data_IF_347215023227
#
_entry.id   IF_347215023227
#
_cell.length_a   1.000
_cell.length_b   1.000
_cell.length_c   1.000
_cell.angle_alpha   90.00
_cell.angle_beta   90.00
_cell.angle_gamma   90.00
#
_symmetry.space_group_name_H-M   'P 1'
#
loop_
_entity.id
_entity.type
_entity.pdbx_description
1 polymer ?
#
# COMPACT_ATOMS: atom_id res chain seq x y z
N UNK A 1 -25.30 -35.54 35.49
CA UNK A 1 -25.57 -35.16 34.03
C UNK A 1 -24.62 -34.34 33.91
N UNK A 2 -23.41 -34.38 33.11
CA UNK A 2 -23.06 -34.02 32.45
C UNK A 2 -23.46 -33.22 31.08
N UNK A 3 -23.47 -31.64 31.02
CA UNK A 3 -23.39 -31.13 29.81
C UNK A 3 -21.78 -31.16 28.80
N UNK A 4 -22.36 -31.64 28.07
CA UNK A 4 -20.55 -31.54 27.15
C UNK A 4 -20.35 -29.97 26.77
N UNK A 5 -19.37 -29.11 27.16
CA UNK A 5 -18.83 -28.22 26.04
C UNK A 5 -19.27 -28.04 25.03
N UNK A 6 -19.78 -27.35 24.03
CA UNK A 6 -19.36 -27.14 23.02
C UNK A 6 -17.84 -26.62 22.32
N UNK A 7 -17.43 -27.25 21.12
CA UNK A 7 -16.26 -26.81 20.73
C UNK A 7 -15.93 -25.40 20.64
N UNK A 8 -14.58 -24.66 20.96
CA UNK A 8 -15.03 -23.06 20.91
C UNK A 8 -14.70 -22.86 19.17
N UNK A 9 -15.89 -22.42 18.24
CA UNK A 9 -15.70 -22.31 17.47
C UNK A 9 -14.52 -20.98 16.73
N UNK A 10 -13.61 -21.45 16.37
CA UNK A 10 -12.36 -20.83 16.30
C UNK A 10 -13.16 -19.21 15.35
N UNK A 11 -13.10 -17.79 15.96
CA UNK A 11 -13.53 -17.09 15.26
C UNK A 11 -12.05 -16.83 14.60
N UNK A 12 -12.27 -17.00 13.46
CA UNK A 12 -11.43 -16.22 12.31
C UNK A 12 -11.50 -14.69 12.86
N UNK A 13 -10.07 -13.87 12.94
CA UNK A 13 -10.18 -12.35 13.90
C UNK A 13 -10.87 -11.67 12.30
N UNK A 14 -12.05 -10.43 13.29
CA UNK A 14 -12.86 -10.44 12.19
C UNK A 14 -12.38 -8.71 11.19
N UNK A 15 -10.99 -8.84 10.92
CA UNK A 15 -10.39 -8.39 9.66
C UNK A 15 -10.09 -9.85 8.40
N UNK A 16 -10.20 -10.71 9.05
CA UNK A 16 -9.42 -11.67 7.85
C UNK A 16 -11.03 -11.86 6.96
N UNK A 17 -12.34 -11.91 7.92
CA UNK A 17 -13.54 -11.96 7.14
C UNK A 17 -13.56 -11.41 6.64
N UNK A 18 -13.24 -9.61 6.80
CA UNK A 18 -13.80 -8.46 5.98
C UNK A 18 -12.24 -8.74 4.65
N UNK A 19 -10.98 -8.99 4.76
CA UNK A 19 -10.56 -9.10 3.94
C UNK A 19 -10.86 -10.25 2.63
N UNK A 20 -11.60 -11.63 3.56
CA UNK A 20 -12.25 -12.44 2.67
C UNK A 20 -13.35 -11.66 1.88
N UNK A 21 -14.00 -11.40 2.20
CA UNK A 21 -15.30 -10.97 1.41
C UNK A 21 -15.08 -9.61 0.21
N UNK A 22 -13.87 -8.93 0.55
CA UNK A 22 -13.30 -7.63 -0.56
C UNK A 22 -12.88 -8.83 -1.52
N UNK A 23 -12.32 -9.54 -1.69
CA UNK A 23 -11.92 -10.65 -2.06
C UNK A 23 -12.62 -11.26 -3.35
N UNK A 24 -13.53 -11.78 -2.05
CA UNK A 24 -14.80 -12.41 -3.02
C UNK A 24 -15.58 -11.32 -4.18
N UNK A 25 -15.19 -10.42 -3.82
CA UNK A 25 -16.19 -8.93 -4.77
C UNK A 25 -14.85 -8.69 -5.48
N UNK A 26 -13.85 -9.37 -6.17
CA UNK A 26 -12.72 -9.38 -6.71
C UNK A 26 -11.43 -7.77 -6.47
N UNK A 27 -11.88 -7.78 -5.22
CA UNK A 27 -10.96 -6.76 -4.77
C UNK A 27 -9.73 -7.31 -4.59
N UNK A 28 -8.64 -6.84 -4.67
CA UNK A 28 -6.79 -7.14 -4.56
C UNK A 28 -6.30 -6.51 -3.40
N UNK A 29 -6.12 -6.98 -2.00
CA UNK A 29 -6.32 -6.72 -0.40
C UNK A 29 -4.65 -7.15 -0.57
N UNK A 30 -3.40 -6.44 -0.60
CA UNK A 30 -2.06 -6.64 -0.63
C UNK A 30 -1.73 -5.72 0.73
N UNK A 31 -1.48 -6.99 1.77
CA UNK A 31 -0.96 -6.67 2.83
C UNK A 31 -0.04 -7.92 3.61
N UNK A 32 1.47 -6.85 3.20
CA UNK A 32 2.67 -7.42 2.64
C UNK A 32 2.69 -8.82 1.29
N UNK A 33 1.85 -8.57 0.83
CA UNK A 33 1.21 -9.03 -0.83
C UNK A 33 1.81 -8.16 -2.06
N UNK A 34 2.13 -8.72 -3.11
CA UNK A 34 2.61 -8.14 -3.97
C UNK A 34 0.72 -8.18 -5.45
N UNK A 35 0.69 -7.51 -6.16
CA UNK A 35 -0.14 -7.49 -6.86
C UNK A 35 0.90 -6.88 -8.48
N UNK A 36 0.72 -7.38 -9.43
CA UNK A 36 0.89 -6.73 -10.71
C UNK A 36 -0.33 -7.05 -12.26
N UNK A 37 -0.41 -5.95 -12.76
CA UNK A 37 -0.99 -5.30 -13.93
C UNK A 37 -0.21 -5.51 -15.23
N UNK A 38 -0.63 -5.58 -15.94
CA UNK A 38 -0.13 -5.08 -17.72
C UNK A 38 -0.43 -4.25 -17.78
N UNK A 39 0.10 -3.09 -18.37
CA UNK A 39 -0.83 -2.00 -19.06
C UNK A 39 0.17 -1.94 -20.28
N UNK A 40 0.37 -1.51 -21.73
CA UNK A 40 0.84 -1.13 -22.32
C UNK A 40 1.70 -1.86 -22.70
N UNK A 41 2.29 -3.38 -22.35
CA UNK A 41 2.96 -4.53 -22.78
C UNK A 41 4.10 -3.93 -21.37
N UNK A 42 3.81 -2.97 -20.83
CA UNK A 42 4.71 -2.85 -19.52
C UNK A 42 3.62 -3.68 -18.21
N UNK A 43 4.51 -4.54 -17.39
CA UNK A 43 4.56 -4.87 -15.81
C UNK A 43 4.30 -3.70 -14.80
N UNK A 44 3.26 -3.30 -13.99
CA UNK A 44 3.17 -2.43 -13.46
C UNK A 44 2.77 -2.89 -12.02
N UNK A 45 3.80 -2.94 -10.98
CA UNK A 45 3.71 -3.34 -9.62
C UNK A 45 3.31 -2.78 -8.28
N UNK A 46 2.50 -3.60 -7.49
CA UNK A 46 1.72 -2.36 -6.35
C UNK A 46 2.22 -3.62 -5.53
N UNK A 47 2.94 -2.92 -4.11
CA UNK A 47 2.82 -3.59 -3.22
C UNK A 47 2.24 -2.88 -2.34
N UNK A 48 1.39 -3.41 -1.05
CA UNK A 48 0.79 -2.98 -0.14
C UNK A 48 1.08 -3.60 1.33
N UNK A 49 0.72 -2.64 2.66
CA UNK A 49 0.62 -3.24 4.20
C UNK A 49 -0.26 -1.77 4.29
N UNK A 50 -1.44 -1.91 5.73
CA UNK A 50 -1.65 -1.17 6.64
C UNK A 50 -0.50 -0.12 6.95
N UNK A 51 0.45 -0.88 7.28
CA UNK A 51 1.86 -0.04 8.44
C UNK A 51 0.72 0.12 9.37
N UNK A 52 1.29 1.00 10.42
CA UNK A 52 0.97 1.32 11.80
C UNK A 52 1.94 2.59 12.51
N UNK A 53 1.20 2.90 13.42
CA UNK A 53 2.20 3.94 14.39
C UNK A 53 3.04 3.69 14.84
N UNK A 54 4.16 4.94 15.24
CA UNK A 54 5.88 4.07 15.80
C UNK A 54 6.36 5.54 15.43
N UNK A 55 5.67 6.55 14.86
CA UNK A 55 6.76 7.91 14.83
C UNK A 55 7.88 7.93 13.83
N UNK A 56 8.18 9.06 13.62
CA UNK A 56 9.36 9.48 12.58
C UNK A 56 10.86 9.29 13.47
N UNK A 57 11.70 8.83 12.57
CA UNK A 57 13.12 9.84 12.61
C UNK A 57 13.90 10.50 14.14
N UNK A 58 14.07 10.01 15.06
CA UNK A 58 14.44 10.46 16.43
C UNK A 58 13.26 10.96 17.50
N UNK A 59 11.66 10.73 16.83
CA UNK A 59 10.94 10.79 17.79
C UNK A 59 9.79 9.92 17.61
N UNK A 60 10.36 8.93 17.57
CA UNK A 60 9.25 7.21 17.45
C UNK A 60 9.99 6.88 18.61
N UNK A 61 8.82 5.47 19.07
CA UNK A 61 8.77 4.49 19.86
C UNK A 61 10.19 3.36 19.81
N UNK A 62 10.90 2.74 20.67
CA UNK A 62 12.24 2.66 20.66
C UNK A 62 11.33 0.78 21.24
N UNK A 63 12.66 -0.07 20.93
CA UNK A 63 12.43 -1.17 21.46
C UNK A 63 13.23 -1.52 22.35
N UNK A 64 12.81 -0.58 23.80
CA UNK A 64 12.96 -0.25 25.14
C UNK A 64 11.98 -0.52 25.81
N UNK A 65 12.35 -0.20 27.48
CA UNK A 65 11.57 -0.73 27.84
C UNK A 65 10.75 -2.11 28.05
N UNK A 66 8.87 -1.29 28.74
CA UNK A 66 8.08 -2.70 28.74
C UNK A 66 7.68 -3.04 27.74
N UNK A 67 7.42 -4.74 27.78
CA UNK A 67 6.77 -5.74 26.68
C UNK A 67 5.83 -4.77 25.58
N UNK A 68 4.84 -4.03 25.98
CA UNK A 68 4.13 -3.07 25.20
C UNK A 68 4.54 -2.49 23.93
N UNK A 69 5.70 -2.45 24.95
CA UNK A 69 6.14 -0.69 24.06
C UNK A 69 6.84 -1.51 22.88
N UNK A 70 7.45 -2.53 23.33
CA UNK A 70 8.64 -3.43 22.27
C UNK A 70 8.09 -4.16 21.20
N UNK A 71 6.60 -4.87 21.34
CA UNK A 71 5.50 -5.48 20.90
C UNK A 71 4.46 -4.04 20.11
N UNK A 72 5.04 -3.11 20.30
CA UNK A 72 4.04 -1.95 19.30
C UNK A 72 5.42 -1.64 18.14
N UNK A 73 6.73 -1.70 18.96
CA UNK A 73 7.67 -0.93 17.82
C UNK A 73 7.74 -2.40 16.92
N UNK A 74 8.02 -3.15 17.30
CA UNK A 74 8.05 -5.01 16.01
C UNK A 74 7.12 -4.84 15.42
N UNK A 75 5.64 -4.82 16.01
CA UNK A 75 4.09 -4.85 14.96
C UNK A 75 4.89 -4.26 13.72
N UNK A 76 4.82 -2.84 13.90
CA UNK A 76 5.13 -1.66 13.10
C UNK A 76 6.68 -2.20 12.07
N UNK A 77 7.66 -2.72 12.28
CA UNK A 77 8.46 -3.11 11.57
C UNK A 77 8.51 -4.47 10.95
N UNK A 78 7.32 -5.19 11.54
CA UNK A 78 7.35 -6.38 11.19
C UNK A 78 6.40 -6.23 9.60
N UNK A 79 5.49 -5.21 9.68
CA UNK A 79 4.60 -4.47 8.70
C UNK A 79 5.73 -4.09 7.38
N UNK A 80 6.46 -3.08 7.63
CA UNK A 80 7.59 -2.32 6.85
C UNK A 80 8.15 -3.34 6.03
N UNK A 81 8.95 -4.91 6.84
CA UNK A 81 9.45 -5.96 6.48
C UNK A 81 8.37 -6.68 5.07
N UNK A 82 7.52 -6.72 5.73
CA UNK A 82 6.29 -7.62 5.12
C UNK A 82 6.06 -6.81 3.81
N UNK A 83 5.76 -5.45 3.23
CA UNK A 83 6.02 -4.06 2.63
C UNK A 83 7.59 -4.64 2.03
N UNK A 84 8.80 -4.14 2.09
CA UNK A 84 10.22 -4.66 1.63
C UNK A 84 9.91 -6.19 0.59
N UNK A 85 9.74 -7.06 1.37
CA UNK A 85 9.87 -8.33 0.61
C UNK A 85 8.82 -8.36 -0.86
N UNK A 86 7.49 -7.73 -0.11
CA UNK A 86 6.79 -7.14 -1.85
C UNK A 86 7.13 -6.36 -2.48
N UNK A 87 7.85 -5.37 -2.63
CA UNK A 87 8.85 -4.57 -3.22
C UNK A 87 9.66 -5.08 -3.83
N UNK A 88 10.71 -5.75 -3.38
CA UNK A 88 11.66 -6.38 -3.87
C UNK A 88 11.62 -7.35 -4.99
N UNK A 89 9.99 -8.45 -4.52
CA UNK A 89 10.06 -9.15 -5.23
C UNK A 89 9.18 -8.59 -6.64
N UNK A 90 8.71 -7.42 -6.66
CA UNK A 90 8.24 -6.77 -7.33
C UNK A 90 9.77 -6.42 -8.59
N UNK A 91 10.42 -5.82 -7.83
CA UNK A 91 12.04 -5.69 -8.41
C UNK A 91 12.68 -6.57 -9.31
N UNK A 92 12.76 -7.92 -8.45
CA UNK A 92 13.15 -9.05 -9.64
C UNK A 92 12.15 -9.61 -10.07
N UNK A 93 11.08 -9.54 -10.18
CA UNK A 93 10.05 -9.41 -11.30
C UNK A 93 9.95 -8.51 -12.49
N UNK A 94 11.04 -7.74 -12.47
CA UNK A 94 11.37 -6.50 -13.37
C UNK A 94 9.82 -5.58 -13.66
N UNK A 95 9.48 -4.99 -12.74
CA UNK A 95 8.11 -4.31 -13.11
C UNK A 95 8.44 -2.86 -13.81
N UNK A 96 8.01 -2.46 -14.53
CA UNK A 96 8.78 -0.93 -15.20
C UNK A 96 8.65 0.33 -13.95
N UNK A 97 7.26 -0.29 -13.57
CA UNK A 97 6.39 0.69 -12.30
C UNK A 97 6.39 -0.22 -11.18
N UNK A 98 6.17 0.35 -9.49
CA UNK A 98 6.37 -0.08 -8.54
C UNK A 98 5.78 0.86 -7.62
N UNK A 99 5.04 0.72 -7.08
CA UNK A 99 4.18 1.61 -6.14
C UNK A 99 4.02 1.00 -4.90
N UNK A 100 4.10 1.70 -3.80
CA UNK A 100 4.07 1.29 -2.29
C UNK A 100 2.90 1.43 -1.93
N UNK A 101 1.89 0.87 -1.30
CA UNK A 101 0.69 1.46 -1.12
C UNK A 101 0.46 0.81 0.48
N UNK A 102 0.25 2.11 1.31
CA UNK A 102 0.43 2.22 2.96
C UNK A 102 -1.14 2.91 3.24
N UNK A 103 -1.13 2.54 4.15
CA UNK A 103 -2.42 3.21 5.09
C UNK A 103 -2.22 4.09 6.23
N UNK A 104 -0.64 4.47 6.48
CA UNK A 104 -0.58 5.09 7.97
C UNK A 104 0.97 5.78 6.91
N UNK A 105 1.25 6.91 7.50
CA UNK A 105 2.28 8.33 6.59
C UNK A 105 3.36 6.95 6.81
N UNK A 106 4.46 7.25 5.65
CA UNK A 106 5.49 6.98 6.02
C UNK A 106 6.40 8.13 5.83
N UNK A 107 6.30 9.41 5.89
CA UNK A 107 6.91 10.58 6.26
C UNK A 107 5.95 11.51 6.96
N UNK A 108 6.77 12.05 7.70
CA UNK A 108 6.22 13.35 8.29
C UNK A 108 5.67 14.67 7.67
N UNK A 109 6.31 14.82 6.35
CA UNK A 109 5.65 15.49 5.39
C UNK A 109 4.40 15.75 5.19
N UNK A 110 3.57 14.70 4.98
CA UNK A 110 2.49 14.60 4.82
C UNK A 110 1.34 14.74 5.72
N UNK A 111 1.88 15.05 7.28
CA UNK A 111 1.32 15.01 8.47
C UNK A 111 1.50 16.64 8.44
N UNK A 112 2.18 17.53 8.17
CA UNK A 112 2.05 18.91 8.23
C UNK A 112 0.03 19.47 8.22
N UNK A 113 0.35 19.90 9.22
CA UNK A 113 -1.34 20.57 10.00
C UNK A 113 -1.66 19.79 11.08
N UNK A 114 -1.32 18.50 11.41
CA UNK A 114 -1.83 17.54 12.73
C UNK A 114 -0.68 18.16 13.75
N UNK A 115 -1.51 18.15 14.88
CA UNK A 115 -0.45 18.61 16.04
C UNK A 115 0.16 17.20 16.35
N UNK A 116 1.57 17.67 16.81
CA UNK A 116 2.65 16.64 16.70
C UNK A 116 2.74 15.39 17.71
N UNK A 117 1.69 15.35 18.97
CA UNK A 117 1.18 14.67 20.14
C UNK A 117 0.47 13.67 19.09
N UNK A 118 0.00 13.71 18.32
CA UNK A 118 -0.88 12.87 17.06
C UNK A 118 0.09 12.20 16.41
N UNK A 119 1.04 12.24 15.70
CA UNK A 119 2.38 12.20 14.26
C UNK A 119 2.27 10.72 14.88
N UNK A 120 2.77 9.83 16.27
CA UNK A 120 3.16 8.63 16.17
C UNK A 120 2.16 7.53 16.29
N UNK A 121 0.74 8.20 15.82
CA UNK A 121 -0.55 7.64 15.70
C UNK A 121 -0.83 7.49 14.21
N UNK A 122 -0.57 8.76 13.53
CA UNK A 122 -0.63 8.68 12.18
C UNK A 122 0.39 8.31 11.25
N UNK A 123 1.44 8.15 11.78
CA UNK A 123 2.49 7.18 10.71
C UNK A 123 3.70 6.95 11.23
N UNK A 124 4.21 6.22 10.93
CA UNK A 124 5.86 5.88 11.20
C UNK A 124 6.76 5.67 10.02
N UNK A 125 8.32 5.91 10.29
CA UNK A 125 9.43 5.70 9.54
C UNK A 125 9.40 4.22 8.14
N UNK A 126 9.68 3.60 9.01
CA UNK A 126 9.97 2.15 8.40
C UNK A 126 10.09 2.15 7.05
N UNK A 127 8.26 2.21 7.18
CA UNK A 127 7.72 2.09 5.58
C UNK A 127 8.20 2.85 4.49
N UNK A 128 9.19 3.89 5.09
CA UNK A 128 9.53 4.95 4.13
C UNK A 128 10.98 4.37 4.07
N UNK A 129 11.58 3.48 4.82
CA UNK A 129 13.19 2.68 4.23
C UNK A 129 12.87 1.70 3.96
N UNK A 130 11.77 0.89 3.76
CA UNK A 130 11.50 -0.19 2.70
C UNK A 130 11.23 0.22 1.27
N UNK A 131 10.36 1.48 1.00
CA UNK A 131 10.03 2.30 0.04
C UNK A 131 11.44 2.30 -0.58
N UNK A 132 12.53 3.21 -0.03
CA UNK A 132 13.60 3.70 -0.27
C UNK A 132 14.69 2.67 -0.77
N UNK A 133 14.64 1.58 0.17
CA UNK A 133 15.40 0.23 0.01
C UNK A 133 15.29 -0.29 -0.95
N UNK A 134 13.92 -0.82 -1.81
CA UNK A 134 13.84 -1.29 -2.62
C UNK A 134 13.74 -0.67 -4.19
N UNK A 135 13.50 0.57 -3.98
CA UNK A 135 13.00 1.49 -4.69
C UNK A 135 12.29 1.71 -5.64
N UNK A 136 11.28 1.85 -5.18
CA UNK A 136 10.06 1.88 -5.50
C UNK A 136 9.93 2.98 -6.41
N UNK A 137 8.65 3.49 -7.29
CA UNK A 137 8.90 4.74 -8.14
C UNK A 137 7.18 5.48 -7.93
N UNK A 138 6.59 5.23 -6.61
CA UNK A 138 5.35 5.76 -5.98
C UNK A 138 5.39 5.61 -4.39
N UNK A 139 4.99 5.88 -3.89
CA UNK A 139 4.35 6.13 -2.01
C UNK A 139 3.12 6.99 -2.01
N UNK A 140 1.67 5.62 -2.01
CA UNK A 140 0.73 6.94 -1.21
C UNK A 140 0.27 6.10 -0.17
N UNK A 141 -0.27 7.02 0.84
CA UNK A 141 -0.92 6.66 1.74
C UNK A 141 -2.22 7.33 2.12
N UNK A 142 -2.94 7.03 3.00
CA UNK A 142 -4.29 7.42 3.48
C UNK A 142 -4.54 7.77 4.94
N UNK A 143 -5.47 7.51 5.52
CA UNK A 143 -5.56 7.87 7.03
C UNK A 143 -5.35 9.48 7.37
N UNK A 144 -4.21 10.12 7.00
CA UNK A 144 -4.08 11.61 7.00
C UNK A 144 -5.06 12.01 6.63
N UNK A 145 -6.08 13.02 7.14
CA UNK A 145 -7.30 13.69 6.52
C UNK A 145 -7.54 14.92 6.49
N UNK A 146 -6.49 15.44 7.31
CA UNK A 146 -6.74 16.81 7.30
C UNK A 146 -5.11 17.50 7.44
N UNK A 147 -3.93 16.52 6.53
CA UNK A 147 -2.92 17.61 6.11
C UNK A 147 -2.80 17.51 4.76
N UNK A 148 -1.23 17.07 4.57
CA UNK A 148 -0.71 17.75 3.17
C UNK A 148 -0.55 16.81 2.15
N UNK A 149 -1.34 16.96 0.91
CA UNK A 149 -1.14 16.00 -0.23
C UNK A 149 0.30 15.17 -0.43
N UNK A 150 1.27 16.34 -0.32
CA UNK A 150 2.60 15.92 -1.14
C UNK A 150 3.88 15.78 0.09
N UNK A 151 4.66 14.47 0.41
CA UNK A 151 5.70 14.06 0.70
C UNK A 151 7.09 14.06 0.07
N UNK A 152 7.81 14.10 0.53
CA UNK A 152 9.30 13.05 -0.14
C UNK A 152 9.88 12.17 1.46
N UNK A 153 10.08 11.30 0.46
CA UNK A 153 11.32 10.24 2.05
C UNK A 153 13.04 10.67 1.94
N UNK A 154 13.27 10.02 2.65
CA UNK A 154 14.84 10.77 2.41
C UNK A 154 15.95 10.18 1.27
N UNK A 155 15.21 9.31 0.72
CA UNK A 155 15.96 8.74 -0.54
C UNK A 155 15.41 8.95 -1.90
N UNK A 156 14.43 10.34 -1.30
CA UNK A 156 14.25 11.09 -2.66
C UNK A 156 12.60 10.87 -3.08
N UNK A 157 12.04 9.79 -2.72
CA UNK A 157 11.03 9.32 -3.36
C UNK A 157 9.33 10.26 -3.10
N UNK A 158 8.84 10.04 -3.78
CA UNK A 158 7.74 10.97 -3.73
C UNK A 158 6.62 9.84 -2.88
N UNK A 159 5.98 10.68 -1.69
CA UNK A 159 4.81 10.42 -1.54
C UNK A 159 3.92 10.83 -1.29
N UNK A 160 2.38 10.59 -1.72
CA UNK A 160 0.95 11.06 -1.87
C UNK A 160 0.27 10.66 -1.04
N UNK A 161 -0.60 11.93 0.20
CA UNK A 161 -1.43 11.26 0.75
C UNK A 161 -2.91 11.19 -0.37
N UNK A 162 -3.48 9.66 -0.67
CA UNK A 162 -4.76 10.07 -1.23
C UNK A 162 -5.92 9.76 -0.27
N UNK A 163 -6.49 10.29 0.90
CA UNK A 163 -7.42 10.50 1.47
C UNK A 163 -8.33 11.49 0.77
N UNK A 164 -9.50 11.04 0.46
CA UNK A 164 -10.39 11.71 0.21
C UNK A 164 -10.39 13.48 0.61
N UNK A 165 -10.37 13.24 1.91
CA UNK A 165 -10.49 14.68 2.61
C UNK A 165 -9.11 15.45 2.02
N UNK A 166 -7.92 14.94 1.74
CA UNK A 166 -6.87 15.34 1.31
C UNK A 166 -7.39 16.27 0.04
N UNK A 167 -7.52 14.97 -0.95
CA UNK A 167 -7.58 15.32 -2.34
C UNK A 167 -8.76 15.94 -3.01
N UNK A 168 -9.84 15.95 -2.19
CA UNK A 168 -10.88 16.82 -2.70
C UNK A 168 -11.58 16.10 -3.89
N UNK A 169 -11.43 15.35 -4.43
CA UNK A 169 -12.28 14.73 -5.53
C UNK A 169 -11.82 13.26 -5.77
N UNK A 170 -12.80 12.87 -6.30
CA UNK A 170 -13.25 11.09 -6.63
C UNK A 170 -11.77 10.51 -6.86
N UNK A 171 -11.12 10.97 -7.54
CA UNK A 171 -9.31 10.46 -7.70
C UNK A 171 -8.35 11.21 -7.91
N UNK A 172 -7.04 10.84 -7.81
CA UNK A 172 -6.00 11.63 -8.26
C UNK A 172 -5.09 10.86 -9.36
N UNK A 173 -4.78 11.35 -10.42
CA UNK A 173 -3.95 10.96 -11.61
C UNK A 173 -2.26 11.40 -10.78
N UNK A 174 -1.87 10.59 -10.76
CA UNK A 174 -0.26 10.83 -10.73
C UNK A 174 0.33 9.83 -11.93
N UNK A 175 1.32 10.73 -12.11
CA UNK A 175 1.76 10.53 -13.22
C UNK A 175 3.31 10.13 -13.05
N UNK A 176 3.85 8.82 -13.65
CA UNK A 176 5.09 7.83 -13.00
C UNK A 176 5.94 8.18 -14.43
N UNK A 177 7.08 7.92 -14.23
CA UNK A 177 7.45 7.65 -15.53
C UNK A 177 8.00 5.41 -15.88
N UNK A 178 7.73 5.66 -16.80
CA UNK A 178 8.17 3.98 -16.90
C UNK A 178 9.80 3.88 -17.25
N UNK A 179 10.07 2.71 -16.43
CA UNK A 179 11.35 2.14 -16.29
C UNK A 179 11.69 1.09 -17.41
N UNK A 180 11.63 0.99 -18.64
CA UNK A 180 11.11 -0.44 -19.67
C UNK A 180 12.58 -1.18 -19.67
N UNK A 181 13.32 -0.60 -19.43
CA UNK A 181 15.21 -1.37 -18.89
C UNK A 181 14.87 -2.06 -17.88
N UNK A 182 13.87 -1.87 -16.82
CA UNK A 182 13.99 -2.98 -15.50
C UNK A 182 13.41 -4.29 -15.85
N UNK A 183 12.22 -4.39 -17.46
CA UNK A 183 11.47 -5.48 -17.55
C UNK A 183 12.73 -6.67 -18.40
N UNK A 184 12.65 -7.45 -17.29
CA UNK A 184 13.15 -8.85 -17.21
C UNK A 184 12.38 -9.73 -18.40
N UNK A 185 13.08 -10.40 -19.48
CA UNK A 185 12.78 -11.10 -20.49
C UNK A 185 12.24 -12.51 -20.53
N UNK A 186 11.98 -12.85 -18.68
CA UNK A 186 11.44 -14.63 -18.43
C UNK A 186 10.42 -14.52 -18.11
N UNK A 187 9.75 -15.23 -19.41
CA UNK A 187 8.37 -15.75 -19.71
C UNK A 187 8.26 -16.87 -20.59
N UNK A 188 9.12 -18.28 -19.91
CA UNK A 188 8.56 -19.60 -20.84
C UNK A 188 6.89 -19.76 -20.99
N UNK A 189 6.67 -20.23 -22.08
CA UNK A 189 4.97 -20.29 -21.84
C UNK A 189 4.00 -21.13 -21.30
N UNK A 190 4.38 -21.06 -19.58
CA UNK A 190 3.55 -21.10 -18.62
C UNK A 190 3.83 -21.05 -18.02
N UNK A 191 4.43 -19.57 -17.70
CA UNK A 191 4.60 -18.75 -16.66
C UNK A 191 3.28 -18.23 -15.62
N UNK A 192 2.18 -19.27 -14.97
CA UNK A 192 1.33 -18.57 -14.08
C UNK A 192 2.55 -18.85 -12.77
N UNK A 193 2.73 -17.05 -12.29
CA UNK A 193 2.78 -17.07 -10.60
C UNK A 193 2.08 -17.45 -10.01
N UNK A 194 2.75 -18.43 -8.70
CA UNK A 194 1.49 -18.52 -7.86
C UNK A 194 1.60 -17.13 -7.09
N UNK A 195 0.28 -16.83 -6.75
CA UNK A 195 0.10 -15.41 -6.34
C UNK A 195 -0.82 -14.86 -6.97
N UNK A 196 -2.47 -15.35 -6.63
CA UNK A 196 -3.59 -15.15 -7.74
C UNK A 196 -4.01 -13.92 -7.97
N UNK A 197 -4.37 -13.87 -9.71
CA UNK A 197 -5.52 -13.05 -10.10
C UNK A 197 -4.44 -11.83 -11.09
N UNK A 198 -4.58 -12.08 -12.54
CA UNK A 198 -4.17 -11.17 -13.30
C UNK A 198 -5.93 -10.66 -13.92
N UNK A 199 -6.24 -9.76 -13.42
CA UNK A 199 -8.11 -8.75 -13.88
C UNK A 199 -7.17 -8.12 -15.32
N UNK A 200 -7.29 -8.86 -16.25
CA UNK A 200 -7.71 -8.15 -17.53
C UNK A 200 -8.56 -7.06 -17.24
N UNK A 201 -8.20 -5.77 -17.54
CA UNK A 201 -9.02 -4.48 -17.92
C UNK A 201 -9.19 -4.37 -19.18
N UNK A 202 -10.69 -4.49 -19.54
CA UNK A 202 -11.01 -4.22 -21.02
C UNK A 202 -11.24 -2.58 -21.15
N UNK A 203 -10.66 -2.49 -22.51
CA UNK A 203 -10.40 -0.82 -22.57
C UNK A 203 -11.64 -0.25 -22.30
N UNK A 204 -11.99 0.46 -22.22
CA UNK A 204 -12.66 1.74 -21.95
C UNK A 204 -12.62 2.75 -23.68
N UNK A 205 -13.95 2.12 -23.62
CA UNK A 205 -14.14 3.11 -25.51
C UNK A 205 -14.84 4.37 -25.22
N UNK A 206 -14.38 5.07 -26.01
CA UNK A 206 -14.09 6.45 -26.25
C UNK A 206 -15.17 6.61 -26.48
N UNK A 207 -15.42 8.08 -25.60
CA UNK A 207 -16.61 9.47 -26.03
C UNK A 207 -17.77 9.01 -26.30
N UNK A 208 -18.61 9.39 -25.88
CA UNK A 208 -20.08 10.10 -26.64
C UNK A 208 -19.93 11.43 -26.29
N UNK A 209 -19.74 12.42 -27.38
CA UNK A 209 -20.30 13.71 -27.49
C UNK A 209 -21.59 13.91 -27.82
N UNK A 210 -22.51 14.77 -26.44
CA UNK A 210 -23.60 15.38 -26.88
C UNK A 210 -23.32 16.22 -27.16
N UNK A 211 -23.12 16.21 -28.69
CA UNK A 211 -24.32 17.82 -29.59
C UNK A 211 -25.70 17.87 -28.70
N UNK A 212 -25.84 19.46 -28.82
CA UNK A 212 -26.86 20.21 -28.02
C UNK A 212 -28.15 20.01 -29.22
N UNK A 213 -29.29 20.52 -29.12
CA UNK A 213 -30.30 21.02 -29.67
C UNK A 213 -31.02 22.26 -28.83
N UNK A 214 -31.25 23.23 -29.40
CA UNK A 214 -32.22 24.22 -28.66
C UNK A 214 -33.66 23.93 -29.11
N UNK A 215 -34.49 24.18 -27.89
CA UNK A 215 -35.71 24.32 -28.11
C UNK A 215 -36.43 24.89 -26.95
#
# INVERSE_FOLDING_TARGET
MSVPARPATTTTPRSEGVTAVRRDAGVTVPEGERTVVRVGGVRVGGAGTRGFGGGFAGRGGSEFGEPEMKAFVRGTRGLADGLRRALDALARYGCAVRIALTRFSPVPDTLVGAPLEIHPFLGSGPPAGAVDGSGADLAVHGHAHLETEHGITSGGMRVRDVAQPVVRRAFAVNRQPVHPDRTTSQEGPNGRCPGRGTTESKPVGAAHTATGVEG
#
